data_IF_306457192568
#
_entry.id   IF_306457192568
#
_cell.length_a   1.000
_cell.length_b   1.000
_cell.length_c   1.000
_cell.angle_alpha   90.00
_cell.angle_beta   90.00
_cell.angle_gamma   90.00
#
_symmetry.space_group_name_H-M   'P 1'
#
loop_
_entity.id
_entity.type
_entity.pdbx_description
1 polymer ?
#
# COMPACT_ATOMS: atom_id res chain seq x y z
N UNK A 1 -34.16 -17.09 -31.64
CA UNK A 1 -33.95 -16.59 -30.05
C UNK A 1 -33.14 -15.80 -30.33
N UNK A 2 -33.42 -14.52 -29.51
CA UNK A 2 -32.57 -13.45 -29.18
C UNK A 2 -31.39 -14.05 -28.53
N UNK A 3 -30.44 -14.15 -29.18
CA UNK A 3 -29.28 -14.38 -27.82
C UNK A 3 -29.00 -12.85 -27.25
N UNK A 4 -29.53 -12.64 -25.93
CA UNK A 4 -29.46 -11.14 -25.51
C UNK A 4 -27.97 -11.26 -24.42
N UNK A 5 -26.89 -11.35 -24.81
CA UNK A 5 -25.44 -11.31 -24.48
C UNK A 5 -25.29 -10.25 -23.36
N UNK A 6 -25.94 -10.51 -22.50
CA UNK A 6 -25.70 -9.10 -21.39
C UNK A 6 -24.23 -9.06 -20.54
N UNK A 7 -23.36 -8.11 -21.56
CA UNK A 7 -22.17 -7.49 -20.47
C UNK A 7 -22.70 -6.34 -19.43
N UNK A 8 -22.75 -7.03 -18.59
CA UNK A 8 -22.69 -6.24 -17.10
C UNK A 8 -21.51 -5.13 -16.79
N UNK A 9 -21.51 -4.35 -17.20
CA UNK A 9 -20.56 -3.11 -16.74
C UNK A 9 -20.86 -2.18 -15.71
N UNK A 10 -20.23 -1.81 -14.21
CA UNK A 10 -20.14 -1.11 -13.37
C UNK A 10 -19.18 0.02 -13.31
N UNK A 11 -19.61 1.02 -12.92
CA UNK A 11 -18.50 2.15 -12.55
C UNK A 11 -19.31 2.65 -11.04
N UNK A 12 -18.18 2.78 -10.12
CA UNK A 12 -18.36 3.61 -9.01
C UNK A 12 -18.22 4.72 -8.17
N UNK A 13 -18.44 5.75 -7.85
CA UNK A 13 -17.25 7.07 -7.11
C UNK A 13 -17.11 6.97 -5.95
N UNK A 14 -16.69 7.18 -4.85
CA UNK A 14 -16.60 7.22 -3.38
C UNK A 14 -16.21 8.63 -3.40
N UNK A 15 -16.18 9.72 -2.43
CA UNK A 15 -15.12 10.58 -1.57
C UNK A 15 -15.56 10.80 -0.12
N UNK A 16 -14.17 11.40 0.13
CA UNK A 16 -14.75 11.19 1.71
C UNK A 16 -13.56 12.66 2.31
N UNK A 17 -13.92 13.55 3.24
CA UNK A 17 -13.04 14.03 3.49
C UNK A 17 -13.13 14.43 4.79
N UNK A 18 -12.24 15.01 5.77
CA UNK A 18 -12.06 15.04 6.99
C UNK A 18 -11.38 16.08 7.45
N UNK A 19 -11.66 17.02 8.21
CA UNK A 19 -10.74 17.97 9.04
C UNK A 19 -11.11 17.93 10.53
N UNK A 20 -9.36 17.94 11.16
CA UNK A 20 -9.35 18.09 12.44
C UNK A 20 -8.14 18.61 12.97
N UNK A 21 -8.95 20.12 13.52
CA UNK A 21 -7.71 20.41 14.43
C UNK A 21 -6.87 22.04 12.86
N UNK A 22 -7.90 22.07 11.98
CA UNK A 22 -7.55 22.70 10.25
C UNK A 22 -6.35 21.64 9.43
N UNK A 23 -6.67 21.11 9.80
CA UNK A 23 -5.44 19.84 8.77
C UNK A 23 -6.80 18.75 8.32
N UNK A 24 -6.83 18.82 6.75
CA UNK A 24 -8.28 18.11 6.09
C UNK A 24 -7.34 17.04 5.29
N UNK A 25 -7.23 16.13 5.63
CA UNK A 25 -7.78 14.52 4.74
C UNK A 25 -8.55 14.59 4.06
N UNK A 26 -8.32 13.86 2.90
CA UNK A 26 -9.12 13.61 1.80
C UNK A 26 -8.96 12.16 1.21
N UNK A 27 -9.78 11.55 0.83
CA UNK A 27 -9.78 10.79 -0.05
C UNK A 27 -10.27 10.21 -0.95
N UNK A 28 -9.99 9.74 -2.09
CA UNK A 28 -11.23 9.37 -3.39
C UNK A 28 -10.91 8.03 -4.27
N UNK A 29 -11.89 7.88 -4.31
CA UNK A 29 -12.13 6.09 -5.10
C UNK A 29 -12.77 6.19 -6.61
N UNK A 30 -12.18 5.94 -7.44
CA UNK A 30 -13.27 5.23 -8.52
C UNK A 30 -13.33 3.70 -9.01
N UNK A 31 -13.74 3.02 -9.16
CA UNK A 31 -13.92 1.36 -9.33
C UNK A 31 -14.84 1.53 -10.83
N UNK A 32 -14.45 0.74 -11.69
CA UNK A 32 -14.70 0.74 -12.77
C UNK A 32 -14.81 -0.86 -13.08
N UNK A 33 -15.63 -1.82 -13.41
CA UNK A 33 -16.50 -3.15 -13.35
C UNK A 33 -16.26 -3.37 -14.94
N UNK A 34 -15.93 -4.44 -15.60
CA UNK A 34 -16.25 -4.98 -16.74
C UNK A 34 -15.94 -6.63 -17.13
N UNK A 35 -16.81 -7.37 -18.13
CA UNK A 35 -16.34 -9.15 -18.19
C UNK A 35 -14.91 -9.10 -17.69
N UNK A 36 -13.63 -8.29 -18.16
CA UNK A 36 -12.15 -8.39 -18.57
C UNK A 36 -11.65 -8.31 -17.14
N UNK A 37 -12.07 -7.56 -16.02
CA UNK A 37 -11.63 -7.38 -15.00
C UNK A 37 -12.31 -6.00 -14.26
N UNK A 38 -11.50 -5.61 -13.18
CA UNK A 38 -11.86 -4.53 -12.63
C UNK A 38 -10.78 -3.02 -12.25
N UNK A 39 -11.20 -1.86 -12.29
CA UNK A 39 -10.09 -1.24 -12.47
C UNK A 39 -10.36 -0.42 -11.47
N UNK A 40 -9.49 0.14 -10.13
CA UNK A 40 -9.91 0.68 -9.24
C UNK A 40 -8.16 2.24 -9.37
N UNK A 41 -9.11 3.30 -9.22
CA UNK A 41 -7.90 4.60 -9.02
C UNK A 41 -8.81 5.18 -7.53
N UNK A 42 -7.40 5.18 -6.76
CA UNK A 42 -7.65 5.97 -5.46
C UNK A 42 -6.95 6.99 -5.77
N UNK A 43 -7.30 8.29 -5.01
CA UNK A 43 -6.76 9.30 -4.27
C UNK A 43 -6.50 9.51 -2.84
N UNK A 44 -5.37 9.76 -2.32
CA UNK A 44 -5.26 10.42 -0.79
C UNK A 44 -4.31 11.45 -1.00
N UNK A 45 -4.93 12.52 0.14
CA UNK A 45 -3.62 13.50 0.17
C UNK A 45 -4.31 13.70 1.52
N UNK A 46 -2.90 14.00 2.40
CA UNK A 46 -2.49 13.86 4.06
C UNK A 46 -2.33 15.43 4.06
N UNK A 47 -2.70 15.98 5.22
CA UNK A 47 -1.98 17.07 5.82
C UNK A 47 -0.85 17.44 5.45
N UNK A 48 -0.14 18.08 4.89
CA UNK A 48 1.47 18.29 4.51
C UNK A 48 2.17 17.93 3.99
N UNK A 49 1.35 16.56 2.98
CA UNK A 49 2.08 15.47 2.26
C UNK A 49 1.69 16.27 0.70
N UNK A 50 2.30 15.18 -0.16
CA UNK A 50 2.01 15.28 -1.34
C UNK A 50 1.01 14.37 -1.61
N UNK A 51 -0.08 14.65 -2.94
CA UNK A 51 -1.08 13.74 -3.04
C UNK A 51 -0.30 12.35 -3.45
N UNK A 52 -1.10 11.13 -2.56
CA UNK A 52 -0.65 10.28 -3.49
C UNK A 52 -1.88 9.05 -4.34
N UNK A 53 -1.19 9.08 -5.22
CA UNK A 53 -2.21 8.30 -6.25
C UNK A 53 -1.98 6.53 -6.44
N UNK A 54 -2.97 6.17 -5.83
CA UNK A 54 -2.75 4.39 -6.57
C UNK A 54 -4.03 4.26 -8.01
N UNK A 55 -3.58 3.36 -8.17
CA UNK A 55 -3.92 2.36 -9.37
C UNK A 55 -3.75 1.00 -9.41
N UNK A 56 -4.92 0.48 -9.21
CA UNK A 56 -5.17 -1.45 -9.66
C UNK A 56 -5.89 -1.95 -10.15
N UNK A 57 -5.90 -2.92 -10.77
CA UNK A 57 -5.75 -3.62 -11.63
C UNK A 57 -6.43 -5.01 -11.45
N UNK A 58 -7.67 -5.84 -11.43
CA UNK A 58 -8.10 -7.57 -11.15
C UNK A 58 -8.30 -7.49 -12.86
N UNK A 59 -7.88 -9.05 -12.33
CA UNK A 59 -8.54 -9.86 -13.55
C UNK A 59 -10.17 -10.45 -13.89
N UNK A 60 -10.42 -11.06 -14.12
CA UNK A 60 -12.11 -11.19 -14.45
C UNK A 60 -12.11 -12.11 -13.21
N UNK A 61 -10.91 -13.10 -12.79
CA UNK A 61 -10.96 -14.02 -12.04
C UNK A 61 -10.49 -13.26 -10.31
N UNK A 62 -10.52 -12.19 -10.31
CA UNK A 62 -10.04 -11.36 -8.56
C UNK A 62 -8.95 -11.29 -8.78
N UNK A 63 -7.79 -11.95 -9.60
CA UNK A 63 -6.48 -11.72 -9.09
C UNK A 63 -6.14 -10.23 -9.04
N UNK A 64 -5.20 -9.38 -8.32
CA UNK A 64 -4.79 -8.02 -8.86
C UNK A 64 -4.13 -8.18 -9.85
N UNK A 65 -3.88 -7.70 -11.09
CA UNK A 65 -2.28 -7.67 -12.18
C UNK A 65 -1.29 -5.88 -11.26
N UNK A 66 -0.36 -7.12 -10.77
CA UNK A 66 0.83 -5.85 -10.80
C UNK A 66 1.21 -5.38 -11.50
N UNK A 67 0.84 -4.40 -11.92
CA UNK A 67 1.87 -3.34 -12.84
C UNK A 67 3.20 -3.10 -12.20
N UNK A 68 3.59 -3.77 -12.77
CA UNK A 68 5.25 -3.25 -12.62
C UNK A 68 6.28 -2.05 -12.49
N UNK A 69 5.51 -1.36 -11.48
CA UNK A 69 5.82 0.05 -11.50
C UNK A 69 5.31 0.64 -10.32
N UNK A 70 4.81 0.11 -9.44
CA UNK A 70 4.21 1.06 -8.40
C UNK A 70 3.66 0.07 -6.87
N UNK A 71 5.38 -0.36 -6.57
CA UNK A 71 5.12 -0.96 -5.04
C UNK A 71 5.11 0.02 -3.61
N UNK A 72 3.90 0.86 -4.26
CA UNK A 72 3.79 1.61 -2.78
C UNK A 72 2.20 1.35 -2.35
N UNK A 73 2.37 0.40 -1.00
CA UNK A 73 1.31 -0.04 -0.59
C UNK A 73 0.67 -1.54 -0.27
N UNK A 74 1.34 -2.80 -1.23
CA UNK A 74 1.83 -4.17 -0.53
C UNK A 74 2.25 -3.88 1.00
N UNK A 75 1.01 -4.27 1.78
CA UNK A 75 0.80 -5.06 3.10
C UNK A 75 1.93 -6.07 3.02
N UNK A 76 3.34 -6.20 2.89
CA UNK A 76 3.79 -7.32 2.62
C UNK A 76 3.75 -8.16 4.34
N UNK A 77 3.31 -9.30 4.19
CA UNK A 77 3.19 -10.04 5.40
C UNK A 77 4.13 -10.09 5.60
N UNK A 78 4.78 -9.18 6.70
CA UNK A 78 6.09 -9.43 7.48
C UNK A 78 6.53 -10.74 8.10
N UNK A 79 5.74 -12.21 7.78
CA UNK A 79 5.96 -13.44 8.53
C UNK A 79 6.96 -13.87 8.03
N UNK A 80 8.03 -13.08 7.68
CA UNK A 80 9.49 -13.34 7.23
C UNK A 80 10.22 -13.53 7.98
N UNK A 81 10.11 -14.39 9.32
CA UNK A 81 10.70 -14.48 10.94
C UNK A 81 11.80 -14.53 10.56
N UNK A 82 12.99 -15.16 10.02
CA UNK A 82 13.96 -15.81 9.67
C UNK A 82 15.06 -14.99 9.52
N UNK A 83 15.05 -13.57 9.48
CA UNK A 83 15.85 -12.59 9.02
C UNK A 83 16.65 -11.54 10.03
N UNK A 84 14.92 -11.70 11.54
CA UNK A 84 15.10 -10.43 12.20
C UNK A 84 16.42 -10.58 13.74
N UNK A 85 16.54 -11.80 13.98
CA UNK A 85 17.39 -12.26 15.48
C UNK A 85 18.50 -12.56 14.44
N UNK A 86 19.22 -12.12 13.56
CA UNK A 86 20.60 -11.86 13.31
C UNK A 86 20.92 -10.45 12.98
N UNK A 87 20.04 -9.70 12.84
CA UNK A 87 20.00 -7.91 12.33
C UNK A 87 19.98 -7.58 13.86
N UNK A 88 19.31 -7.99 14.73
CA UNK A 88 19.46 -7.88 16.33
C UNK A 88 20.36 -8.22 17.20
N UNK A 89 21.09 -9.45 16.69
CA UNK A 89 22.22 -9.67 17.42
C UNK A 89 23.42 -9.05 17.16
N UNK A 90 23.76 -8.46 15.51
CA UNK A 90 24.71 -7.78 14.80
C UNK A 90 24.69 -6.32 15.47
N UNK A 91 23.21 -6.10 15.59
CA UNK A 91 22.80 -4.74 16.40
C UNK A 91 23.32 -4.41 17.68
N UNK A 92 23.09 -5.77 18.84
CA UNK A 92 23.88 -5.71 20.09
C UNK A 92 25.41 -5.53 20.15
N UNK A 93 26.12 -6.59 19.35
CA UNK A 93 27.63 -6.10 19.25
C UNK A 93 27.85 -5.04 18.99
N UNK A 94 27.65 -4.44 17.80
CA UNK A 94 28.14 -3.13 17.35
C UNK A 94 27.93 -2.14 18.71
N UNK A 95 27.16 -2.67 19.71
CA UNK A 95 26.62 -1.16 20.75
C UNK A 95 27.59 -1.58 21.74
N UNK A 96 27.66 -2.58 21.91
CA UNK A 96 28.75 -3.52 22.91
C UNK A 96 30.39 -2.70 22.91
N UNK A 97 30.88 -3.13 21.54
CA UNK A 97 32.04 -2.79 20.74
C UNK A 97 31.97 -0.98 21.17
N UNK A 98 31.14 -0.35 21.04
CA UNK A 98 31.00 1.00 20.90
C UNK A 98 31.22 1.65 22.59
N UNK A 99 30.71 0.97 23.57
CA UNK A 99 30.91 0.91 25.03
C UNK A 99 32.07 0.14 25.35
N UNK A 100 32.70 -0.46 25.08
CA UNK A 100 34.00 -0.68 25.44
C UNK A 100 34.73 0.15 24.70
N UNK A 101 34.86 0.56 24.00
CA UNK A 101 35.61 1.48 23.72
C UNK A 101 36.02 3.09 24.38
N UNK A 102 34.82 3.61 25.24
CA UNK A 102 34.39 4.33 25.94
C UNK A 102 34.62 4.46 27.70
N UNK A 103 34.54 3.38 28.06
CA UNK A 103 34.63 2.70 29.26
C UNK A 103 36.04 2.22 29.52
N UNK A 104 36.80 1.50 28.47
CA UNK A 104 37.70 0.61 28.34
C UNK A 104 39.47 1.38 28.39
N UNK A 105 39.24 2.76 29.65
CA UNK A 105 40.05 3.17 29.98
C UNK A 105 40.92 3.09 31.30
N UNK A 106 41.09 2.09 31.28
CA UNK A 106 42.36 2.00 32.50
C UNK A 106 43.68 1.01 32.07
#
# INVERSE_FOLDING_TARGET
>A
MSNQNSTFQSSSYSFSSSSVNGQTTSRSETTYSDPSGTKVHRTSQDPGQAPQEERLQFDSEGRRQVEQGTTHGRIEDVTEKEGQEERDRLFEERMEEEYAKREGGA
#
